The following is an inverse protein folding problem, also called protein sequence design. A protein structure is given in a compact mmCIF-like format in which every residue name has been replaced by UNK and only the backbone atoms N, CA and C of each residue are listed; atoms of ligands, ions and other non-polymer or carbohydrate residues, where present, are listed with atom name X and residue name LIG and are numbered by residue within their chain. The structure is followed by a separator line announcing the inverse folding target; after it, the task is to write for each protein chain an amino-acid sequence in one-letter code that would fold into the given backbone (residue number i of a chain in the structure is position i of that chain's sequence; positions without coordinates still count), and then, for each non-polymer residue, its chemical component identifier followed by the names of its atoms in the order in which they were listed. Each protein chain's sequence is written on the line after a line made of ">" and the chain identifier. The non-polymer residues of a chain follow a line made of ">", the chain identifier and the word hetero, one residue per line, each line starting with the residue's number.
data_IF_744291185862
#
_entry.id   IF_744291185862
#
_cell.length_a   1.000
_cell.length_b   1.000
_cell.length_c   1.000
_cell.angle_alpha   90.00
_cell.angle_beta   90.00
_cell.angle_gamma   90.00
#
_symmetry.space_group_name_H-M   'P 1'
#
loop_
_entity.id
_entity.type
_entity.pdbx_description
1 polymer ?
#
# COMPACT_ATOMS: atom_id res chain seq x y z
N UNK A 1 20.24 -7.70 13.03
CA UNK A 1 19.77 -5.92 13.08
C UNK A 1 19.95 -5.82 11.81
N UNK A 2 21.12 -6.49 11.35
CA UNK A 2 21.18 -5.94 9.92
C UNK A 2 20.48 -6.87 8.74
N UNK A 3 20.06 -7.83 9.09
CA UNK A 3 19.27 -8.78 8.38
C UNK A 3 17.75 -8.41 8.18
N UNK A 4 17.38 -7.42 9.80
CA UNK A 4 15.96 -7.23 9.98
C UNK A 4 15.88 -6.06 9.15
N UNK A 5 17.11 -5.15 8.80
CA UNK A 5 16.96 -3.93 8.47
C UNK A 5 17.10 -4.38 6.69
N UNK A 6 17.66 -4.95 6.22
CA UNK A 6 17.70 -5.87 4.80
C UNK A 6 16.74 -6.26 3.98
N UNK A 7 15.57 -6.86 5.02
CA UNK A 7 14.35 -7.44 4.98
C UNK A 7 13.43 -6.21 5.04
N UNK A 8 13.52 -5.10 5.68
CA UNK A 8 12.22 -4.02 5.65
C UNK A 8 12.86 -3.41 4.31
N UNK A 9 14.05 -3.20 4.18
CA UNK A 9 14.54 -2.62 2.95
C UNK A 9 13.72 -2.97 1.79
N UNK A 10 14.37 -3.89 1.54
CA UNK A 10 13.68 -4.99 0.42
C UNK A 10 12.02 -5.16 0.16
N UNK A 11 11.51 -5.42 1.17
CA UNK A 11 9.65 -5.34 0.96
C UNK A 11 9.83 -3.54 1.16
N UNK A 12 10.30 -2.50 1.43
CA UNK A 12 9.89 -1.42 1.02
C UNK A 12 10.06 -1.01 -0.60
N UNK A 13 11.10 -1.41 -0.74
CA UNK A 13 11.56 -1.00 -2.14
C UNK A 13 10.32 -2.07 -3.02
N UNK A 14 9.77 -2.91 -2.79
CA UNK A 14 9.28 -4.16 -3.38
C UNK A 14 7.81 -3.44 -3.66
N UNK A 15 7.34 -2.21 -2.93
CA UNK A 15 6.47 -1.66 -2.68
C UNK A 15 6.65 -0.47 -3.84
N UNK A 16 7.72 0.17 -3.50
CA UNK A 16 7.99 1.21 -4.74
C UNK A 16 7.56 0.66 -5.92
N UNK A 17 8.26 -0.51 -6.21
CA UNK A 17 8.22 -1.06 -7.04
C UNK A 17 6.66 -1.30 -7.89
N UNK A 18 6.08 -1.79 -7.46
CA UNK A 18 4.66 -1.70 -7.28
C UNK A 18 3.54 -0.46 -7.89
N UNK A 19 4.37 0.33 -6.97
CA UNK A 19 3.56 2.00 -7.31
C UNK A 19 4.28 2.50 -9.15
N UNK A 20 5.79 1.79 -8.86
CA UNK A 20 6.19 2.15 -10.24
C UNK A 20 5.78 1.56 -11.35
N UNK A 21 5.64 0.06 -11.23
CA UNK A 21 4.88 -0.45 -12.08
C UNK A 21 3.49 -0.25 -12.76
N UNK A 22 2.74 0.40 -11.22
CA UNK A 22 1.17 1.13 -11.66
C UNK A 22 1.18 2.39 -12.23
N UNK A 23 2.09 3.62 -12.04
CA UNK A 23 2.39 4.10 -12.55
C UNK A 23 2.80 4.39 -14.46
N UNK A 24 3.66 3.10 -14.58
CA UNK A 24 4.36 3.15 -15.79
C UNK A 24 2.95 2.54 -16.71
N UNK A 25 2.03 1.89 -15.87
CA UNK A 25 1.09 1.08 -16.72
C UNK A 25 -0.02 1.93 -17.22
N UNK A 26 0.06 3.15 -16.73
CA UNK A 26 -1.30 4.00 -16.53
C UNK A 26 -1.02 5.23 -17.03
N UNK A 27 0.94 5.60 -16.99
CA UNK A 27 0.89 6.89 -17.77
C UNK A 27 1.81 6.66 -19.42
N UNK A 28 2.41 5.56 -19.30
CA UNK A 28 3.29 5.07 -20.47
C UNK A 28 4.23 6.29 -20.85
N UNK A 29 4.75 6.74 -19.82
CA UNK A 29 6.05 7.99 -20.67
C UNK A 29 7.17 7.27 -20.22
N UNK A 30 8.38 7.67 -21.28
CA UNK A 30 9.60 7.02 -21.03
C UNK A 30 9.87 7.55 -19.58
N UNK A 31 10.06 8.53 -18.63
CA UNK A 31 10.09 8.74 -17.39
C UNK A 31 10.09 7.84 -16.59
N UNK A 32 8.23 6.79 -16.49
CA UNK A 32 7.85 6.00 -16.08
C UNK A 32 8.28 4.76 -16.04
N UNK A 33 8.82 4.19 -17.58
CA UNK A 33 9.68 3.48 -18.06
C UNK A 33 10.91 3.52 -16.71
N UNK A 34 11.65 4.62 -17.16
CA UNK A 34 13.14 4.71 -16.36
C UNK A 34 12.96 4.52 -15.23
N UNK A 35 11.83 4.77 -14.60
CA UNK A 35 11.59 4.46 -12.51
C UNK A 35 11.18 3.33 -12.87
N UNK A 36 10.23 2.60 -13.40
CA UNK A 36 10.04 1.13 -13.44
C UNK A 36 11.56 0.33 -13.38
N UNK A 37 12.17 0.28 -14.52
CA UNK A 37 13.37 -0.55 -14.67
C UNK A 37 14.85 -0.01 -13.57
N UNK A 38 14.44 1.64 -13.10
CA UNK A 38 15.77 1.46 -11.97
C UNK A 38 15.15 0.21 -10.40
N UNK A 39 13.68 0.71 -10.39
CA UNK A 39 13.05 -0.14 -9.33
C UNK A 39 13.29 -1.58 -9.28
N UNK A 40 13.05 -1.72 -10.07
CA UNK A 40 13.52 -3.58 -10.91
C UNK A 40 15.09 -3.89 -10.56
N UNK A 41 15.77 -2.76 -11.25
CA UNK A 41 17.20 -3.08 -11.04
C UNK A 41 17.58 -2.95 -9.47
N UNK A 42 17.04 -1.72 -8.79
CA UNK A 42 17.11 -1.99 -7.33
C UNK A 42 17.07 -2.81 -6.34
N UNK A 43 15.93 -4.14 -6.43
CA UNK A 43 15.00 -4.28 -5.96
C UNK A 43 15.91 -6.15 -6.40
N UNK A 44 16.11 -6.20 -7.22
CA UNK A 44 17.11 -7.60 -7.92
C UNK A 44 18.82 -7.42 -6.83
N UNK A 45 19.31 -6.27 -7.21
CA UNK A 45 20.65 -6.26 -6.10
C UNK A 45 19.94 -6.29 -4.67
N UNK A 46 18.63 -5.51 -4.06
CA UNK A 46 19.00 -5.82 -2.70
C UNK A 46 18.55 -7.35 -2.67
N UNK A 47 17.54 -8.22 -3.36
CA UNK A 47 17.16 -9.32 -3.09
C UNK A 47 18.58 -9.94 -3.31
N UNK A 48 19.34 -9.91 -3.91
CA UNK A 48 21.00 -10.52 -4.34
C UNK A 48 21.41 -10.63 -2.97
N UNK A 49 21.93 -9.22 -2.39
CA UNK A 49 22.64 -8.98 -1.53
C UNK A 49 22.27 -9.62 -0.40
N UNK A 50 20.39 -9.75 -0.08
CA UNK A 50 19.95 -10.73 1.01
C UNK A 50 20.52 -12.08 0.77
N UNK A 51 20.25 -12.85 -0.39
CA UNK A 51 20.72 -14.27 -0.36
C UNK A 51 21.93 -14.25 -0.16
N UNK A 52 23.20 -13.33 -0.82
CA UNK A 52 24.46 -13.61 -0.22
C UNK A 52 24.47 -13.45 1.37
N UNK A 53 24.03 -12.84 2.50
CA UNK A 53 24.52 -12.81 3.57
C UNK A 53 23.53 -13.92 4.18
N UNK A 54 22.65 -14.17 3.73
CA UNK A 54 21.94 -15.40 4.28
C UNK A 54 22.79 -16.64 4.32
N UNK A 55 23.18 -17.00 3.20
CA UNK A 55 24.00 -17.94 2.78
C UNK A 55 25.28 -17.78 3.39
N UNK A 56 25.90 -16.50 3.35
CA UNK A 56 27.04 -16.47 4.13
C UNK A 56 27.34 -16.25 6.09
N UNK A 57 26.08 -15.62 6.74
CA UNK A 57 25.87 -15.69 7.76
C UNK A 57 24.75 -16.23 7.87
N UNK A 58 24.25 -17.97 8.28
CA UNK A 58 22.89 -18.38 8.42
C UNK A 58 22.57 -18.05 10.00
N UNK A 59 23.51 -18.12 10.45
CA UNK A 59 22.59 -17.70 12.29
C UNK A 59 22.57 -16.69 12.37
N UNK A 60 22.53 -15.35 11.24
CA UNK A 60 21.98 -14.25 11.35
C UNK A 60 20.07 -14.22 11.20
N UNK A 61 19.76 -15.78 10.69
CA UNK A 61 18.70 -15.75 10.51
C UNK A 61 17.48 -15.67 11.57
N UNK A 62 18.57 -16.86 12.76
CA UNK A 62 17.87 -17.38 14.17
C UNK A 62 17.37 -16.17 14.66
N UNK A 63 18.02 -14.95 15.08
CA UNK A 63 17.61 -13.96 15.46
C UNK A 63 16.88 -13.29 15.15
N UNK A 64 16.03 -13.17 13.74
CA UNK A 64 15.32 -12.40 13.43
C UNK A 64 13.87 -12.56 14.54
N UNK A 65 13.36 -11.01 14.48
CA UNK A 65 12.66 -10.97 15.31
C UNK A 65 11.12 -10.95 14.24
N UNK A 66 10.52 -12.20 14.23
CA UNK A 66 9.59 -12.01 12.80
C UNK A 66 8.30 -11.46 13.40
N UNK A 67 8.11 -11.36 14.68
CA UNK A 67 6.79 -10.58 15.51
C UNK A 67 6.85 -9.16 14.87
N UNK A 68 8.27 -8.49 15.22
CA UNK A 68 8.29 -6.86 15.26
C UNK A 68 8.05 -6.97 13.60
N UNK A 69 9.24 -7.92 12.71
CA UNK A 69 8.87 -7.17 10.95
C UNK A 69 7.40 -7.31 10.57
N UNK A 70 6.87 -8.40 10.85
CA UNK A 70 5.33 -9.10 10.72
C UNK A 70 4.54 -7.52 11.08
N UNK A 71 4.90 -6.94 12.51
CA UNK A 71 4.21 -5.67 12.92
C UNK A 71 4.58 -4.36 11.65
N UNK A 72 5.68 -4.44 11.41
CA UNK A 72 5.94 -3.09 10.79
C UNK A 72 5.11 -3.63 8.83
N UNK A 73 5.15 -4.32 9.04
CA UNK A 73 4.84 -5.06 7.18
C UNK A 73 3.56 -4.59 7.38
N UNK A 74 2.82 -4.99 8.68
CA UNK A 74 1.37 -4.98 8.12
C UNK A 74 0.79 -3.17 8.86
N UNK A 75 1.88 -2.72 9.35
CA UNK A 75 1.66 -1.19 9.66
C UNK A 75 0.95 -0.47 8.17
N UNK A 76 2.56 -0.87 7.52
CA UNK A 76 2.73 0.08 6.29
C UNK A 76 1.77 -0.26 5.09
N UNK A 77 1.47 -2.03 5.42
CA UNK A 77 0.06 -2.24 4.31
C UNK A 77 -1.01 -1.67 5.10
N UNK A 78 -1.57 -1.45 5.64
CA UNK A 78 -2.27 -0.60 6.56
C UNK A 78 -2.72 0.79 6.34
N UNK A 79 -1.68 1.25 6.43
CA UNK A 79 -1.49 2.84 5.91
C UNK A 79 -1.30 3.24 4.22
N UNK A 80 -0.80 2.43 3.48
CA UNK A 80 -0.98 2.48 2.25
C UNK A 80 -2.45 2.19 1.95
N UNK A 81 -3.24 1.22 2.40
CA UNK A 81 -4.57 1.10 1.96
C UNK A 81 -5.50 1.82 2.14
N UNK A 82 -4.83 2.62 3.37
CA UNK A 82 -5.82 3.41 4.50
C UNK A 82 -5.70 5.10 3.39
N UNK A 83 -4.65 5.26 3.03
CA UNK A 83 -4.39 6.40 2.16
C UNK A 83 -4.88 6.45 0.96
N UNK A 84 -4.98 4.93 0.01
CA UNK A 84 -5.84 4.94 -0.93
C UNK A 84 -7.66 5.28 -1.05
N UNK A 85 -7.88 4.61 0.21
CA UNK A 85 -9.13 4.63 0.41
C UNK A 85 -9.81 6.69 1.15
N UNK A 86 -8.58 7.44 1.44
CA UNK A 86 -8.85 8.61 1.77
C UNK A 86 -8.86 9.49 0.36
N UNK A 87 -7.90 8.60 -0.59
CA UNK A 87 -7.99 9.64 -1.87
C UNK A 87 -9.10 9.43 -2.27
N UNK A 88 -9.50 7.89 -2.67
CA UNK A 88 -10.72 8.21 -3.42
C UNK A 88 -12.15 8.31 -3.06
N UNK A 89 -12.05 8.81 -1.74
CA UNK A 89 -13.59 9.47 -0.81
C UNK A 89 -12.85 10.68 -1.29
N UNK A 90 -11.81 11.46 -1.29
CA UNK A 90 -11.66 13.07 -1.49
C UNK A 90 -12.26 13.32 -2.97
N UNK A 91 -11.33 12.53 -3.83
CA UNK A 91 -11.88 12.45 -5.47
C UNK A 91 -13.60 12.22 -5.32
N UNK A 92 -14.50 11.87 -4.74
CA UNK A 92 -15.74 11.42 -4.70
C UNK A 92 -16.33 12.47 -4.46
N UNK A 93 -15.75 13.51 -2.85
CA UNK A 93 -16.15 14.39 -2.47
C UNK A 93 -16.47 15.40 -3.09
N UNK A 94 -15.04 15.75 -3.54
CA UNK A 94 -15.01 16.86 -4.70
C UNK A 94 -16.07 16.97 -6.25
N UNK A 95 -16.18 15.36 -6.82
CA UNK A 95 -16.96 15.71 -7.84
C UNK A 95 -18.26 15.89 -7.08
N UNK A 96 -18.94 15.07 -6.76
CA UNK A 96 -20.36 15.51 -5.56
C UNK A 96 -20.27 17.28 -5.53
N UNK A 97 -19.81 17.78 -5.00
CA UNK A 97 -19.53 19.10 -5.04
C UNK A 97 -20.01 20.08 -6.13
N UNK A 98 -19.30 19.80 -7.76
CA UNK A 98 -19.68 20.20 -8.77
C UNK A 98 -21.36 19.87 -9.34
N UNK A 99 -21.77 21.19 -9.57
CA UNK A 99 -23.15 21.65 -10.12
C UNK A 99 -23.41 20.64 -11.76
N UNK A 100 -22.05 20.38 -12.35
CA UNK A 100 -22.24 19.45 -13.19
C UNK A 100 -22.97 18.24 -13.44
N UNK A 101 -22.55 17.96 -12.09
CA UNK A 101 -22.95 16.11 -11.80
C UNK A 101 -24.53 16.16 -11.05
N UNK A 102 -25.18 16.88 -11.51
CA UNK A 102 -26.31 16.61 -10.83
C UNK A 102 -27.56 16.83 -11.86
N UNK A 103 -28.36 15.62 -12.15
CA UNK A 103 -29.74 15.82 -13.00
C UNK A 103 -30.60 15.80 -11.72
N UNK A 104 -31.73 16.67 -12.69
CA UNK A 104 -33.15 16.82 -12.05
C UNK A 104 -33.77 15.46 -12.62
N UNK A 105 -34.30 14.54 -11.38
CA UNK A 105 -34.59 13.34 -11.47
C UNK A 105 -36.80 13.88 -12.16
N UNK A 106 -37.60 12.57 -11.85
CA UNK A 106 -38.78 12.47 -12.63
C UNK A 106 -39.54 13.24 -11.91
N UNK A 107 -39.28 13.82 -10.46
CA UNK A 107 -39.68 14.19 -9.23
C UNK A 107 -39.31 15.87 -9.38
N UNK A 108 -38.64 16.46 -10.14
CA UNK A 108 -37.95 17.28 -10.19
C UNK A 108 -36.89 17.85 -8.88
N UNK A 109 -36.54 16.70 -8.21
CA UNK A 109 -35.70 16.91 -7.52
C UNK A 109 -33.94 16.76 -7.60
N UNK A 110 -33.15 17.54 -7.34
CA UNK A 110 -31.95 17.24 -7.81
C UNK A 110 -30.86 16.34 -7.20
N UNK A 111 -30.39 14.81 -8.30
CA UNK A 111 -29.88 14.23 -7.57
C UNK A 111 -28.90 14.20 -7.97
N UNK A 112 -27.26 13.16 -8.04
CA UNK A 112 -26.13 12.82 -8.58
C UNK A 112 -26.31 11.79 -9.30
N UNK A 113 -25.43 12.24 -10.63
CA UNK A 113 -25.28 11.10 -11.88
C UNK A 113 -24.46 10.09 -11.04
N UNK A 114 -24.72 8.82 -11.29
CA UNK A 114 -24.27 7.75 -11.33
C UNK A 114 -22.47 7.54 -11.76
N UNK A 115 -21.82 8.60 -12.51
CA UNK A 115 -20.59 8.53 -12.92
C UNK A 115 -19.71 9.31 -11.74
N UNK A 116 -20.21 9.60 -11.00
CA UNK A 116 -19.80 10.60 -10.20
C UNK A 116 -18.55 9.97 -8.77
N UNK A 117 -18.90 8.58 -9.13
CA UNK A 117 -18.52 6.95 -8.58
C UNK A 117 -17.58 6.20 -9.97
N UNK A 118 -16.76 6.30 -9.93
CA UNK A 118 -16.63 5.46 -10.92
C UNK A 118 -15.54 3.75 -10.59
N UNK A 119 -16.19 3.18 -11.87
CA UNK A 119 -16.00 1.28 -11.64
C UNK A 119 -15.15 1.11 -10.99
N UNK A 120 -13.93 1.82 -11.51
CA UNK A 120 -12.82 1.04 -11.02
C UNK A 120 -12.43 1.72 -9.52
N UNK A 121 -12.77 2.83 -8.90
CA UNK A 121 -12.19 3.24 -7.46
C UNK A 121 -12.81 2.20 -6.69
N UNK A 122 -14.48 1.84 -7.02
CA UNK A 122 -14.96 1.55 -6.42
C UNK A 122 -14.62 -0.23 -6.85
N UNK A 123 -13.93 -0.74 -7.55
CA UNK A 123 -13.27 -1.80 -7.29
C UNK A 123 -12.17 -2.02 -6.81
N UNK A 124 -11.25 -0.55 -6.64
CA UNK A 124 -10.06 -0.51 -5.87
C UNK A 124 -10.48 -0.36 -4.50
N UNK A 125 -11.63 0.34 -4.02
CA UNK A 125 -11.75 0.34 -2.57
C UNK A 125 -12.26 -0.94 -1.76
N UNK A 126 -13.11 -1.76 -2.70
CA UNK A 126 -13.13 -3.15 -1.87
C UNK A 126 -12.27 -3.73 -2.35
N UNK A 127 -11.28 -3.96 -3.29
CA UNK A 127 -10.51 -4.99 -3.48
C UNK A 127 -9.32 -4.48 -2.24
N UNK A 128 -9.11 -3.51 -1.62
CA UNK A 128 -8.51 -3.07 -0.55
C UNK A 128 -8.71 -3.21 0.67
N UNK A 129 -10.46 -3.66 1.11
CA UNK A 129 -10.82 -3.66 2.56
C UNK A 129 -10.35 -4.90 2.86
N UNK A 130 -10.21 -6.32 2.66
CA UNK A 130 -9.05 -7.20 3.13
C UNK A 130 -8.48 -7.09 3.74
N UNK A 131 -7.28 -6.69 2.88
CA UNK A 131 -6.09 -6.20 3.59
C UNK A 131 -5.97 -4.79 4.33
N UNK A 132 -6.55 -4.34 4.07
CA UNK A 132 -6.99 -3.02 5.45
C UNK A 132 -7.10 -3.51 6.73
N UNK A 133 -8.33 -4.48 6.62
CA UNK A 133 -8.95 -4.92 7.69
C UNK A 133 -7.84 -6.41 8.51
N UNK A 134 -7.07 -6.95 7.63
CA UNK A 134 -6.47 -8.08 8.37
C UNK A 134 -5.38 -7.54 8.37
N UNK A 135 -4.34 -6.21 7.90
CA UNK A 135 -3.26 -5.82 8.64
C UNK A 135 -3.52 -4.61 9.87
N UNK A 136 -4.70 -3.91 9.29
CA UNK A 136 -4.54 -3.12 10.46
C UNK A 136 -5.31 -3.83 11.83
N UNK A 137 -6.06 -4.89 11.70
CA UNK A 137 -6.55 -5.17 13.11
C UNK A 137 -5.19 -6.11 13.63
N UNK A 138 -4.57 -6.23 12.94
CA UNK A 138 -2.72 -6.99 13.36
C UNK A 138 -2.26 -6.43 13.95
N UNK A 139 -2.23 -4.94 13.12
CA UNK A 139 -0.86 -3.87 13.81
C UNK A 139 -1.99 -2.94 14.96
N UNK A 140 -2.80 -2.68 14.72
CA UNK A 140 -3.53 -2.41 15.91
C UNK A 140 -3.73 -3.15 17.41
N UNK A 141 -3.77 -4.68 17.16
CA UNK A 141 -3.91 -5.23 18.34
C UNK A 141 -2.54 -5.27 19.02
N UNK A 142 -1.62 -5.51 17.90
CA UNK A 142 -0.01 -5.20 18.55
C UNK A 142 0.40 -4.16 18.92
N UNK A 143 -0.08 -2.92 18.65
CA UNK A 143 0.10 -1.21 18.83
C UNK A 143 -0.58 -1.63 20.58
N UNK A 144 -1.85 -2.15 20.92
CA UNK A 144 -2.13 -1.86 22.06
C UNK A 144 -1.13 -2.84 23.05
N UNK A 145 -0.87 -4.12 22.44
CA UNK A 145 -0.75 -4.73 23.43
C UNK A 145 1.07 -4.22 23.62
N UNK A 146 1.48 -3.79 23.08
CA UNK A 146 3.02 -2.72 23.10
C UNK A 146 2.40 -1.94 23.91
N UNK A 147 1.32 -0.83 23.86
CA UNK A 147 1.12 0.41 25.29
C UNK A 147 0.90 -0.24 26.24
N UNK A 148 0.08 -1.41 25.97
CA UNK A 148 -0.72 -2.44 27.66
C UNK A 148 0.01 -3.10 28.49
N UNK A 149 1.54 -4.03 27.72
CA UNK A 149 1.66 -5.12 28.50
C UNK A 149 3.60 -4.75 27.93
N UNK A 150 3.75 -3.49 27.13
CA UNK A 150 5.23 -3.30 27.11
C UNK A 150 5.87 -4.57 26.24
N UNK A 151 5.10 -5.78 25.14
CA UNK A 151 5.10 -6.71 24.39
C UNK A 151 4.53 -6.07 22.87
N UNK A 152 5.59 -7.16 22.29
CA UNK A 152 5.27 -6.87 20.83
C UNK A 152 4.53 -7.98 20.08
#
# INVERSE_FOLDING_TARGET
>A
MIVTLLLLALFLSFIGHIAALVTYVTKRTEGSLKTFINTTLSNVTLAGTCIVVFLTKPHLLRDINLVFISWIMSGVVMFVTLGIKIKIFITIYRRAKDPANYHLNFFGKKVLHSTVVKKMELAIFFGTIPFFLLSGSYFIARLLNFFLYKHL
#
